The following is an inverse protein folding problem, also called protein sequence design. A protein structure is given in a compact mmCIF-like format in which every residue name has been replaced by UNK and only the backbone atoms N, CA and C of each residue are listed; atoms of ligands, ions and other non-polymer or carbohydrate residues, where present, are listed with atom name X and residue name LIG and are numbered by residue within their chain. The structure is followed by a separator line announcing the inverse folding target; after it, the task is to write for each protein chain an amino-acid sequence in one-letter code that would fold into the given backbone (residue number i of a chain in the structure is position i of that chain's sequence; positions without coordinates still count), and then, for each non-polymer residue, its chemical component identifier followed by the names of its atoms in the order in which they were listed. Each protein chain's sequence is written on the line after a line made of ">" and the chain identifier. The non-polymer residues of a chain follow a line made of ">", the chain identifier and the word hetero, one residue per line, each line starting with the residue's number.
data_IF_148392024625
#
_entry.id   IF_148392024625
#
_cell.length_a   1.000
_cell.length_b   1.000
_cell.length_c   1.000
_cell.angle_alpha   90.00
_cell.angle_beta   90.00
_cell.angle_gamma   90.00
#
_symmetry.space_group_name_H-M   'P 1'
#
loop_
_entity.id
_entity.type
_entity.pdbx_description
1 polymer ?
#
# COMPACT_ATOMS: atom_id res chain seq x y z
N UNK A 1 6.54 50.59 14.59
CA UNK A 1 5.71 49.58 14.77
C UNK A 1 6.78 48.84 15.77
N UNK A 2 6.68 47.72 16.73
CA UNK A 2 8.16 47.46 17.12
C UNK A 2 7.66 45.93 17.40
N UNK A 3 8.07 45.04 16.44
CA UNK A 3 8.03 43.67 15.93
C UNK A 3 8.78 43.13 17.04
N UNK A 4 7.59 42.71 17.60
CA UNK A 4 7.69 41.83 19.24
C UNK A 4 8.25 40.52 18.33
N UNK A 5 9.71 39.96 18.57
CA UNK A 5 10.33 38.91 18.26
C UNK A 5 9.65 37.29 19.35
N UNK A 6 8.70 37.06 19.34
CA UNK A 6 8.27 35.72 19.73
C UNK A 6 9.82 35.03 19.88
N UNK A 7 10.12 35.23 21.59
CA UNK A 7 11.01 33.72 21.91
C UNK A 7 10.48 32.44 21.69
N UNK A 8 10.77 31.90 20.60
CA UNK A 8 10.67 30.00 20.65
C UNK A 8 10.92 29.94 21.78
N UNK A 9 10.33 28.80 22.45
CA UNK A 9 10.84 27.97 23.42
C UNK A 9 12.17 27.03 22.90
N UNK A 10 13.49 26.79 23.68
CA UNK A 10 14.53 25.84 23.61
C UNK A 10 13.95 24.94 22.41
N UNK A 11 13.00 24.05 23.13
CA UNK A 11 12.50 22.39 21.72
C UNK A 11 12.04 23.18 21.13
N UNK A 12 11.53 24.33 20.39
CA UNK A 12 10.96 24.85 19.05
C UNK A 12 12.07 25.35 18.34
N UNK A 13 12.93 25.93 19.24
CA UNK A 13 14.27 26.46 18.54
C UNK A 13 15.20 25.04 17.76
N UNK A 14 15.37 24.14 18.35
CA UNK A 14 16.00 22.53 18.01
C UNK A 14 15.27 22.22 17.22
N UNK A 15 13.75 22.18 16.82
CA UNK A 15 12.93 21.62 16.03
C UNK A 15 12.93 22.84 14.51
N UNK A 16 13.26 23.89 14.88
CA UNK A 16 13.69 25.21 13.78
C UNK A 16 14.70 24.28 13.01
N UNK A 17 15.56 24.29 13.59
CA UNK A 17 16.90 23.78 13.38
C UNK A 17 17.13 23.03 12.73
N UNK A 18 16.24 21.80 12.96
CA UNK A 18 16.41 20.52 11.99
C UNK A 18 15.17 20.52 11.00
N UNK A 19 14.78 21.31 11.20
CA UNK A 19 13.51 22.13 9.85
C UNK A 19 14.45 22.29 8.70
N UNK A 20 14.98 23.39 8.92
CA UNK A 20 15.88 23.87 8.25
C UNK A 20 16.97 23.29 7.66
N UNK A 21 17.51 22.40 8.48
CA UNK A 21 18.82 21.54 7.76
C UNK A 21 18.32 20.19 6.76
N UNK A 22 17.14 19.93 7.27
CA UNK A 22 15.78 18.92 6.62
C UNK A 22 15.66 19.53 5.04
N UNK A 23 14.93 20.41 5.00
CA UNK A 23 14.48 21.20 3.82
C UNK A 23 15.46 21.90 2.72
N UNK A 24 17.24 22.46 3.38
CA UNK A 24 17.63 23.15 2.61
C UNK A 24 19.31 23.06 3.44
N UNK A 25 20.06 21.86 3.31
CA UNK A 25 21.05 21.49 3.39
C UNK A 25 22.31 22.30 3.17
N UNK A 26 21.98 23.48 2.15
CA UNK A 26 22.99 24.02 1.49
C UNK A 26 22.86 25.28 2.42
N UNK A 27 21.94 25.86 3.06
CA UNK A 27 21.72 27.41 3.93
C UNK A 27 22.91 26.92 4.76
N UNK A 28 22.85 25.66 5.64
CA UNK A 28 23.64 25.07 6.48
C UNK A 28 25.71 25.52 6.14
N UNK A 29 25.51 25.21 4.78
CA UNK A 29 27.33 25.38 4.43
C UNK A 29 27.77 26.60 4.84
N UNK A 30 27.05 28.18 4.50
CA UNK A 30 26.64 29.26 5.31
C UNK A 30 27.70 29.30 6.56
N UNK A 31 27.70 28.67 7.80
CA UNK A 31 27.57 28.82 8.58
C UNK A 31 28.39 27.78 9.57
N UNK A 32 28.91 26.57 8.92
CA UNK A 32 29.79 25.45 9.61
C UNK A 32 31.35 25.78 8.52
N UNK A 33 32.32 25.42 8.90
CA UNK A 33 33.49 25.77 9.03
C UNK A 33 34.08 25.20 8.10
N UNK A 34 34.63 25.50 6.80
CA UNK A 34 34.71 24.35 5.44
C UNK A 34 35.83 23.80 5.74
N UNK A 35 36.67 23.61 6.95
CA UNK A 35 37.57 22.69 7.74
C UNK A 35 37.21 21.44 7.83
N UNK A 36 36.13 21.14 8.00
CA UNK A 36 35.46 19.74 8.41
C UNK A 36 34.86 18.91 7.17
N UNK A 37 34.12 19.38 6.20
CA UNK A 37 34.07 18.37 4.96
C UNK A 37 35.13 17.53 4.38
N UNK A 38 34.81 16.70 4.35
CA UNK A 38 35.17 15.94 3.40
C UNK A 38 34.71 15.82 2.30
N UNK A 39 35.78 16.17 1.09
CA UNK A 39 35.27 16.15 0.10
C UNK A 39 34.95 15.31 -1.31
N UNK A 40 34.56 13.90 -0.46
CA UNK A 40 34.19 12.51 -1.03
C UNK A 40 32.88 12.70 -1.85
N UNK A 41 31.50 13.40 -0.73
CA UNK A 41 30.59 13.64 -0.80
C UNK A 41 29.74 14.67 -1.95
N UNK A 42 29.83 14.19 -3.42
CA UNK A 42 29.46 15.26 -3.88
C UNK A 42 28.04 14.81 -4.02
N UNK A 43 26.96 15.49 -3.31
CA UNK A 43 24.97 15.38 -3.76
C UNK A 43 24.86 15.88 -4.98
N UNK A 44 25.01 14.50 -5.94
CA UNK A 44 24.71 15.16 -7.30
C UNK A 44 23.29 15.13 -7.27
N UNK A 45 22.75 16.16 -7.56
CA UNK A 45 21.72 16.78 -7.34
C UNK A 45 21.42 15.65 -9.37
N UNK A 46 20.00 15.30 -9.44
CA UNK A 46 19.67 14.39 -10.24
C UNK A 46 20.18 15.09 -11.45
N UNK A 47 20.30 14.92 -12.57
CA UNK A 47 20.34 15.44 -14.14
C UNK A 47 19.30 15.43 -14.34
N UNK A 48 18.78 16.75 -14.66
CA UNK A 48 17.08 17.01 -16.10
C UNK A 48 17.47 15.97 -16.76
N UNK A 49 17.02 15.10 -17.23
CA UNK A 49 16.59 14.48 -17.92
C UNK A 49 15.97 15.09 -19.62
N UNK A 50 16.64 14.85 -20.79
CA UNK A 50 15.55 15.32 -22.04
C UNK A 50 14.52 14.80 -22.16
N UNK A 51 13.50 15.47 -22.35
CA UNK A 51 11.95 15.07 -22.96
C UNK A 51 12.14 14.24 -24.09
N UNK A 52 12.14 13.60 -24.18
CA UNK A 52 12.06 12.18 -25.36
C UNK A 52 10.51 11.40 -24.95
N UNK A 53 9.83 10.92 -25.72
CA UNK A 53 8.87 10.19 -25.57
C UNK A 53 9.86 8.90 -26.12
N UNK A 54 10.28 7.87 -24.43
CA UNK A 54 10.25 6.63 -24.60
C UNK A 54 9.37 5.23 -24.27
N UNK A 55 9.59 4.54 -24.73
CA UNK A 55 8.55 3.07 -24.92
C UNK A 55 7.47 3.50 -25.64
N UNK A 56 6.92 3.97 -26.57
CA UNK A 56 6.01 3.93 -27.46
C UNK A 56 5.06 2.62 -27.72
N UNK A 57 5.68 1.42 -27.83
CA UNK A 57 5.04 0.63 -27.97
C UNK A 57 4.42 -0.37 -27.07
N UNK A 58 4.35 -0.05 -25.68
CA UNK A 58 4.01 -0.17 -24.48
C UNK A 58 2.57 0.81 -24.23
N UNK A 59 2.75 1.94 -24.81
CA UNK A 59 1.68 2.61 -24.83
C UNK A 59 0.46 2.44 -25.88
N UNK A 60 1.04 1.44 -26.77
CA UNK A 60 0.31 1.13 -28.07
C UNK A 60 -0.60 -0.15 -27.18
N UNK A 61 0.14 -0.97 -26.63
CA UNK A 61 -0.24 -2.11 -25.80
C UNK A 61 -1.58 -1.74 -24.91
N UNK A 62 -1.13 -0.69 -24.11
CA UNK A 62 -1.91 -0.07 -23.34
C UNK A 62 -3.18 0.36 -23.97
N UNK A 63 -3.01 0.96 -24.79
CA UNK A 63 -4.35 1.61 -25.59
C UNK A 63 -5.21 0.61 -26.30
N UNK A 64 -4.38 -1.02 -26.61
CA UNK A 64 -5.01 -1.96 -27.11
C UNK A 64 -5.64 -2.79 -26.08
N UNK A 65 -5.41 -2.82 -24.74
CA UNK A 65 -6.26 -3.27 -23.54
C UNK A 65 -7.19 -2.33 -23.32
N UNK A 66 -7.20 -1.38 -23.44
CA UNK A 66 -8.36 -0.39 -23.25
C UNK A 66 -9.30 -0.41 -24.36
N UNK A 67 -9.02 -0.86 -25.26
CA UNK A 67 -9.71 -0.94 -26.31
C UNK A 67 -10.22 -2.35 -26.70
N UNK A 68 -9.32 -3.26 -26.25
CA UNK A 68 -10.03 -4.67 -25.96
C UNK A 68 -11.23 -4.70 -25.17
N UNK A 69 -11.04 -4.17 -23.41
CA UNK A 69 -11.72 -4.36 -22.63
C UNK A 69 -13.40 -3.47 -22.82
N UNK A 70 -13.19 -2.10 -23.44
CA UNK A 70 -14.14 -1.55 -24.13
C UNK A 70 -15.04 -2.05 -25.08
N UNK A 71 -14.59 -3.21 -26.03
CA UNK A 71 -14.88 -3.82 -26.74
C UNK A 71 -16.02 -4.96 -26.01
N UNK A 72 -15.13 -5.88 -25.02
CA UNK A 72 -16.11 -6.48 -23.89
C UNK A 72 -17.16 -6.27 -23.57
N UNK A 73 -16.87 -4.74 -22.95
CA UNK A 73 -17.88 -4.00 -21.80
C UNK A 73 -19.03 -3.34 -22.98
N UNK A 74 -18.63 -3.08 -24.63
CA UNK A 74 -19.81 -2.73 -25.23
C UNK A 74 -20.45 -4.12 -25.69
N UNK A 75 -20.17 -5.07 -25.97
CA UNK A 75 -20.32 -6.29 -26.65
C UNK A 75 -21.34 -7.24 -25.35
N UNK A 76 -20.97 -7.59 -24.16
CA UNK A 76 -21.05 -8.50 -23.23
C UNK A 76 -21.76 -7.67 -22.09
N UNK A 77 -21.19 -6.64 -21.69
CA UNK A 77 -22.04 -5.86 -20.85
C UNK A 77 -23.31 -4.94 -20.50
N UNK A 78 -23.01 -4.20 -22.24
CA UNK A 78 -24.61 -3.37 -22.14
C UNK A 78 -25.00 -3.94 -22.83
N UNK A 79 -25.49 -5.36 -22.93
CA UNK A 79 -26.72 -6.58 -23.43
C UNK A 79 -27.42 -6.44 -21.85
N UNK A 80 -25.91 -7.20 -20.99
CA UNK A 80 -26.44 -7.23 -19.66
C UNK A 80 -27.03 -5.97 -18.63
N UNK A 81 -26.74 -5.14 -19.10
CA UNK A 81 -27.40 -3.86 -18.34
C UNK A 81 -28.42 -3.54 -18.53
N UNK A 82 -28.67 -3.57 -19.84
CA UNK A 82 -30.47 -3.46 -20.80
C UNK A 82 -30.73 -4.47 -20.56
N UNK A 83 -30.48 -5.42 -20.39
CA UNK A 83 -32.04 -7.11 -19.74
C UNK A 83 -32.23 -6.20 -18.65
N UNK A 84 -31.52 -6.10 -17.56
CA UNK A 84 -31.62 -6.09 -16.32
C UNK A 84 -32.51 -4.64 -16.19
N UNK A 85 -32.42 -3.70 -17.21
CA UNK A 85 -32.87 -2.60 -16.78
C UNK A 85 -34.66 -2.59 -17.96
N UNK A 86 -34.71 -3.25 -18.17
CA UNK A 86 -36.07 -3.98 -19.16
C UNK A 86 -37.25 -4.56 -18.10
N UNK A 87 -36.46 -5.59 -17.52
CA UNK A 87 -37.24 -6.37 -16.38
C UNK A 87 -37.07 -5.68 -15.01
N UNK A 88 -38.62 -4.70 -15.17
CA UNK A 88 -38.60 -3.87 -14.27
C UNK A 88 -40.31 -4.34 -13.39
N UNK A 89 -40.40 -6.00 -13.27
CA UNK A 89 -41.08 -6.83 -12.73
C UNK A 89 -40.80 -8.25 -12.77
N UNK A 90 -41.54 -8.53 -11.36
CA UNK A 90 -41.68 -10.02 -10.89
C UNK A 90 -41.46 -11.11 -10.79
N UNK A 91 -39.43 -10.98 -11.14
CA UNK A 91 -38.93 -12.55 -10.92
C UNK A 91 -37.91 -12.16 -9.78
N UNK A 92 -38.00 -13.00 -8.57
CA UNK A 92 -37.28 -12.87 -7.53
C UNK A 92 -36.01 -13.58 -7.52
N UNK A 93 -34.80 -13.99 -8.24
CA UNK A 93 -33.89 -14.00 -8.58
C UNK A 93 -32.96 -13.46 -9.69
N UNK A 94 -33.48 -12.28 -10.22
CA UNK A 94 -32.88 -11.34 -11.29
C UNK A 94 -31.88 -10.06 -10.34
N UNK A 95 -30.45 -10.30 -10.63
CA UNK A 95 -29.23 -9.76 -10.27
C UNK A 95 -29.51 -8.07 -11.19
N UNK A 96 -29.45 -6.94 -10.45
CA UNK A 96 -29.40 -5.73 -10.45
C UNK A 96 -28.00 -5.34 -10.61
N UNK A 97 -27.87 -5.17 -12.29
CA UNK A 97 -26.34 -4.72 -12.06
C UNK A 97 -26.11 -3.19 -12.73
N UNK A 98 -27.23 -2.33 -12.55
CA UNK A 98 -27.30 -1.34 -12.63
C UNK A 98 -26.82 -0.74 -11.03
N UNK A 99 -27.64 -1.08 -10.43
CA UNK A 99 -27.61 -0.63 -8.99
C UNK A 99 -26.46 -1.03 -8.35
N UNK A 100 -25.35 -2.15 -8.68
CA UNK A 100 -24.32 -2.25 -8.30
C UNK A 100 -23.21 -1.44 -9.21
N UNK A 101 -23.03 -1.20 -10.44
CA UNK A 101 -22.44 0.33 -11.01
C UNK A 101 -22.49 1.39 -10.35
N UNK A 102 -23.80 1.61 -10.15
CA UNK A 102 -24.26 2.80 -9.20
C UNK A 102 -23.34 2.84 -7.79
N UNK A 103 -23.38 1.47 -7.00
CA UNK A 103 -22.70 1.48 -6.22
C UNK A 103 -21.20 1.48 -6.02
N UNK A 104 -20.93 0.97 -6.85
CA UNK A 104 -19.24 1.35 -7.32
C UNK A 104 -18.68 2.28 -7.51
N UNK A 105 -19.64 3.23 -8.17
CA UNK A 105 -19.15 4.80 -8.42
C UNK A 105 -19.41 5.57 -7.17
N UNK A 106 -20.18 5.58 -6.66
CA UNK A 106 -20.67 6.17 -5.07
C UNK A 106 -19.33 5.90 -4.07
N UNK A 107 -19.41 5.01 -3.87
CA UNK A 107 -18.15 4.12 -3.30
C UNK A 107 -16.65 4.61 -3.39
N UNK A 108 -16.56 4.75 -4.89
CA UNK A 108 -15.49 5.21 -5.34
C UNK A 108 -15.31 6.59 -5.17
N UNK A 109 -15.90 7.83 -5.52
CA UNK A 109 -16.51 9.36 -5.12
C UNK A 109 -16.26 9.11 -3.91
N UNK A 110 -17.08 8.30 -2.64
CA UNK A 110 -16.72 8.78 -1.22
C UNK A 110 -15.34 8.27 -1.07
N UNK A 111 -14.46 7.22 -1.72
CA UNK A 111 -13.24 6.96 -0.86
C UNK A 111 -11.91 7.83 -1.40
N UNK A 112 -12.17 8.61 -2.89
CA UNK A 112 -11.48 10.17 -3.12
C UNK A 112 -11.60 10.54 -2.09
N UNK A 113 -13.13 11.41 -1.72
CA UNK A 113 -13.53 12.37 -0.70
C UNK A 113 -12.52 11.96 0.63
N UNK A 114 -12.93 10.85 1.05
CA UNK A 114 -12.32 10.89 2.49
C UNK A 114 -10.51 10.62 2.35
N UNK A 115 -9.83 10.43 1.44
CA UNK A 115 -9.01 9.66 0.80
C UNK A 115 -7.91 11.19 0.89
N UNK A 116 -8.71 12.53 0.19
CA UNK A 116 -8.56 13.84 0.23
C UNK A 116 -8.68 14.46 1.39
N UNK A 117 -9.86 13.86 2.27
CA UNK A 117 -9.49 14.72 3.92
C UNK A 117 -8.57 14.23 4.86
N UNK A 118 -8.09 12.36 4.67
CA UNK A 118 -7.36 11.99 5.13
C UNK A 118 -5.82 12.96 4.90
N UNK A 119 -5.48 12.90 3.83
CA UNK A 119 -4.16 14.09 3.39
C UNK A 119 -3.94 15.27 3.67
N UNK A 120 -5.52 15.86 3.86
CA UNK A 120 -5.31 17.25 4.27
C UNK A 120 -4.91 17.62 5.67
N UNK A 121 -5.40 16.38 6.38
CA UNK A 121 -5.14 15.61 7.67
C UNK A 121 -3.85 15.97 7.96
N UNK A 122 -3.65 14.62 7.13
CA UNK A 122 -1.84 14.77 7.21
C UNK A 122 -0.77 15.45 6.72
N UNK A 123 -1.60 16.66 6.53
CA UNK A 123 -0.61 17.74 6.02
C UNK A 123 -0.91 18.82 7.21
N UNK A 124 -1.90 18.55 7.86
CA UNK A 124 -2.22 19.49 8.86
C UNK A 124 -1.41 19.67 10.25
N UNK A 125 -1.61 18.72 10.71
CA UNK A 125 -0.90 18.56 12.30
C UNK A 125 -0.16 17.25 12.26
N UNK A 126 1.10 16.82 11.72
CA UNK A 126 1.71 15.55 11.71
C UNK A 126 2.78 15.16 12.87
N UNK A 127 2.67 16.20 13.80
CA UNK A 127 3.10 15.61 15.52
C UNK A 127 1.51 14.95 16.25
N UNK A 128 0.75 16.06 15.87
CA UNK A 128 -0.60 15.15 17.19
C UNK A 128 -1.04 13.92 16.06
N UNK A 129 -1.03 13.77 14.72
CA UNK A 129 -0.90 12.17 14.35
C UNK A 129 -0.22 11.18 14.60
N UNK A 130 1.09 11.54 14.94
CA UNK A 130 2.04 10.45 15.37
C UNK A 130 1.78 10.59 17.08
N UNK A 131 1.36 11.51 17.74
CA UNK A 131 0.77 10.88 19.00
C UNK A 131 -0.43 10.26 18.85
N UNK A 132 -1.32 10.55 18.53
CA UNK A 132 -2.59 9.46 18.04
C UNK A 132 -2.15 8.22 17.86
N UNK A 133 -1.78 8.13 16.69
CA UNK A 133 -1.11 6.71 16.18
C UNK A 133 -0.62 5.73 17.67
N UNK A 134 0.40 6.12 18.04
CA UNK A 134 1.23 5.62 19.01
C UNK A 134 -0.05 5.21 20.48
N UNK A 135 -1.17 5.90 20.95
CA UNK A 135 -2.30 6.01 21.22
C UNK A 135 -3.23 4.99 21.07
N UNK A 136 -3.46 4.90 19.85
CA UNK A 136 -4.06 4.05 19.31
C UNK A 136 -3.69 2.55 18.71
N UNK A 137 -2.58 2.70 19.02
CA UNK A 137 -1.80 1.35 19.18
C UNK A 137 -2.14 0.99 20.42
N UNK A 138 -1.83 1.55 21.47
CA UNK A 138 -1.94 0.85 23.09
C UNK A 138 -3.59 0.77 22.87
N UNK A 139 -4.79 1.31 22.89
CA UNK A 139 -5.97 1.18 22.70
C UNK A 139 -6.18 -0.11 21.78
N UNK A 140 -5.56 -0.20 21.03
CA UNK A 140 -5.56 -1.78 19.90
C UNK A 140 -5.48 -3.02 21.19
N UNK A 141 -4.06 -2.53 21.12
CA UNK A 141 -3.72 -3.84 21.51
C UNK A 141 -4.61 -4.39 23.26
N UNK A 142 -5.14 -2.94 23.96
CA UNK A 142 -5.71 -3.43 25.42
C UNK A 142 -7.10 -3.90 24.40
N UNK A 143 -7.90 -3.35 23.59
CA UNK A 143 -8.85 -4.29 22.93
C UNK A 143 -9.13 -5.25 22.67
N UNK A 144 -7.83 -6.14 21.46
CA UNK A 144 -7.30 -7.53 21.36
C UNK A 144 -7.55 -7.96 22.51
N UNK A 145 -6.80 -8.34 23.72
CA UNK A 145 -6.41 -8.72 24.97
C UNK A 145 -8.06 -8.85 26.06
N UNK A 146 -9.03 -7.68 26.26
CA UNK A 146 -10.46 -8.54 26.16
C UNK A 146 -11.39 -8.28 25.33
N UNK A 147 -10.92 -8.81 23.92
CA UNK A 147 -12.11 -9.60 23.49
C UNK A 147 -11.64 -10.86 23.11
N UNK A 148 -10.33 -10.87 22.73
CA UNK A 148 -10.02 -12.39 23.31
C UNK A 148 -10.61 -12.85 24.18
N UNK A 149 -10.75 -12.55 25.18
CA UNK A 149 -11.09 -13.13 26.75
C UNK A 149 -12.48 -13.10 26.90
N UNK A 150 -13.43 -12.15 25.81
CA UNK A 150 -14.73 -12.49 25.93
C UNK A 150 -15.41 -13.67 24.63
N UNK A 151 -14.40 -13.62 23.54
CA UNK A 151 -15.34 -13.79 22.79
C UNK A 151 -15.07 -15.27 22.06
N UNK A 152 -13.26 -15.64 23.17
CA UNK A 152 -12.79 -17.29 22.69
C UNK A 152 -13.64 -18.00 23.48
N UNK A 153 -13.69 -19.53 23.28
CA UNK A 153 -13.99 -20.63 24.08
C UNK A 153 -12.61 -20.80 24.82
N UNK A 154 -13.04 -21.25 26.44
CA UNK A 154 -11.73 -22.22 27.11
C UNK A 154 -10.63 -23.00 25.86
N UNK A 155 -9.59 -23.14 26.07
CA UNK A 155 -8.67 -22.67 26.39
C UNK A 155 -8.17 -21.37 25.47
N UNK A 156 -8.88 -20.88 24.54
CA UNK A 156 -8.47 -19.90 24.12
C UNK A 156 -8.63 -18.92 24.40
N UNK A 157 -9.49 -18.16 25.46
CA UNK A 157 -9.49 -17.09 26.02
C UNK A 157 -8.33 -16.74 26.99
N UNK A 158 -7.71 -17.87 27.45
CA UNK A 158 -6.78 -17.42 28.50
C UNK A 158 -5.28 -17.43 27.61
N UNK A 159 -5.33 -17.77 26.60
CA UNK A 159 -3.98 -18.00 25.28
C UNK A 159 -3.67 -16.07 25.04
N UNK A 160 -5.03 -16.46 24.47
CA UNK A 160 -5.59 -14.60 23.67
C UNK A 160 -4.97 -13.57 24.75
N UNK A 161 -5.72 -13.74 25.90
CA UNK A 161 -5.65 -12.62 27.02
C UNK A 161 -4.02 -12.28 27.28
N UNK A 162 -2.86 -13.48 27.54
CA UNK A 162 -2.04 -13.67 27.99
C UNK A 162 -0.70 -12.92 26.91
N UNK A 163 -1.49 -13.11 25.69
CA UNK A 163 -0.24 -12.89 24.67
C UNK A 163 -1.02 -11.23 24.62
N UNK A 164 -2.50 -11.24 24.42
CA UNK A 164 -2.29 -9.42 24.07
C UNK A 164 -1.91 -8.61 25.57
N UNK A 165 -1.54 -9.41 26.35
CA UNK A 165 -1.58 -8.16 27.53
C UNK A 165 0.46 -8.00 27.64
N UNK A 166 0.81 -9.54 27.10
CA UNK A 166 2.51 -9.11 26.65
C UNK A 166 2.88 -7.96 25.74
N UNK A 167 2.11 -7.94 24.54
CA UNK A 167 2.00 -7.36 23.42
C UNK A 167 1.40 -5.73 23.56
N UNK A 168 0.66 -5.77 24.96
CA UNK A 168 0.66 -3.97 25.74
C UNK A 168 1.31 -3.32 26.17
N UNK A 169 2.12 -4.44 26.70
CA UNK A 169 3.45 -3.79 27.97
C UNK A 169 4.62 -3.81 26.48
N UNK A 170 4.80 -4.49 25.53
CA UNK A 170 5.94 -3.96 24.58
C UNK A 170 5.61 -2.93 24.18
N UNK A 171 4.45 -2.52 23.84
CA UNK A 171 3.90 -1.45 23.15
C UNK A 171 3.91 0.07 23.38
N UNK A 172 3.55 -0.36 25.28
CA UNK A 172 3.57 0.92 26.08
C UNK A 172 5.17 1.31 26.26
N UNK A 173 6.01 0.04 26.67
CA UNK A 173 7.27 0.43 26.71
C UNK A 173 8.06 1.10 25.51
N UNK A 174 7.50 0.24 24.14
CA UNK A 174 7.93 1.36 22.75
C UNK A 174 7.27 2.52 22.47
N UNK A 175 7.00 2.93 22.90
CA UNK A 175 5.98 4.33 23.11
C UNK A 175 6.47 5.37 24.27
N UNK A 176 6.74 4.83 25.14
CA UNK A 176 7.48 5.83 26.01
C UNK A 176 8.91 5.87 25.48
N UNK A 177 9.91 4.98 24.80
CA UNK A 177 11.14 5.04 23.98
C UNK A 177 10.86 5.95 23.35
N UNK A 178 10.02 6.00 22.29
CA UNK A 178 9.71 6.64 21.09
C UNK A 178 9.27 8.39 20.93
N UNK A 179 8.63 8.01 22.39
CA UNK A 179 8.04 9.56 22.52
C UNK A 179 9.04 11.01 22.74
N UNK A 180 10.10 10.52 22.48
CA UNK A 180 10.95 11.50 22.98
C UNK A 180 11.66 12.05 21.24
N UNK A 181 11.34 11.01 20.39
CA UNK A 181 11.73 11.16 18.77
C UNK A 181 10.85 11.63 18.08
N UNK A 182 9.68 11.59 18.64
CA UNK A 182 8.47 12.73 17.77
C UNK A 182 8.67 13.84 17.12
N UNK A 183 9.59 14.74 17.42
CA UNK A 183 9.69 15.86 16.70
C UNK A 183 10.73 15.50 15.56
N UNK A 184 11.74 14.70 15.47
CA UNK A 184 12.23 14.49 14.79
C UNK A 184 11.54 13.89 13.39
N UNK A 185 10.38 12.68 13.68
CA UNK A 185 9.83 12.18 12.60
C UNK A 185 8.96 13.06 12.03
N UNK A 186 8.47 14.08 12.92
CA UNK A 186 7.45 14.71 12.34
C UNK A 186 8.01 15.82 11.16
N UNK A 187 9.39 16.37 11.74
CA UNK A 187 9.94 17.49 11.15
C UNK A 187 10.24 16.56 9.13
N UNK A 188 10.67 15.41 9.46
CA UNK A 188 10.69 14.55 8.07
C UNK A 188 9.65 14.52 7.30
N UNK A 189 8.12 14.23 7.92
CA UNK A 189 7.15 14.02 7.11
C UNK A 189 7.08 15.54 6.54
N UNK A 190 6.87 16.67 7.38
CA UNK A 190 6.65 17.91 6.98
C UNK A 190 7.70 18.94 5.76
N UNK A 191 8.73 18.11 6.03
CA UNK A 191 9.92 18.48 4.64
C UNK A 191 9.21 17.61 3.35
N UNK A 192 9.01 16.45 3.81
CA UNK A 192 7.99 15.43 2.56
C UNK A 192 6.77 16.17 2.05
N UNK A 193 5.97 16.42 2.78
CA UNK A 193 4.65 17.42 2.58
C UNK A 193 4.91 18.86 2.37
N UNK A 194 5.69 19.29 2.40
CA UNK A 194 6.63 20.56 1.89
C UNK A 194 6.81 20.78 0.38
N UNK A 195 7.32 19.58 -0.03
CA UNK A 195 7.59 19.67 -1.42
C UNK A 195 6.80 18.75 -2.23
N UNK A 196 5.55 18.68 -1.72
CA UNK A 196 4.41 18.32 -2.55
C UNK A 196 3.57 19.37 -2.54
N UNK A 197 3.50 20.18 -1.24
CA UNK A 197 2.75 21.48 -1.64
C UNK A 197 3.71 22.76 -2.34
N UNK A 198 4.44 23.17 -2.59
CA UNK A 198 5.30 23.91 -3.28
C UNK A 198 5.29 23.55 -4.91
N UNK A 199 4.99 21.85 -4.95
CA UNK A 199 4.56 21.66 -6.46
C UNK A 199 3.03 21.39 -7.01
N UNK A 200 2.61 21.80 -5.98
CA UNK A 200 0.79 21.73 -5.96
C UNK A 200 0.35 21.33 -7.39
N UNK A 201 1.07 21.43 -8.84
CA UNK A 201 0.48 20.72 -9.92
C UNK A 201 0.28 19.34 -9.34
N UNK A 202 1.46 19.06 -8.68
CA UNK A 202 1.36 17.58 -8.76
C UNK A 202 0.15 17.02 -7.85
N UNK A 203 -0.52 17.86 -6.82
CA UNK A 203 -1.69 17.30 -6.58
C UNK A 203 -3.41 17.39 -7.60
N UNK A 204 -2.92 17.93 -8.77
CA UNK A 204 -4.14 18.50 -9.59
C UNK A 204 -3.50 17.11 -10.33
N UNK A 205 -2.21 16.60 -10.99
CA UNK A 205 -2.18 14.92 -12.06
C UNK A 205 -2.97 14.13 -11.02
N UNK A 206 -2.87 14.16 -9.84
CA UNK A 206 -2.98 12.94 -9.04
C UNK A 206 -4.14 12.77 -8.81
N UNK A 207 -5.20 14.33 -8.08
CA UNK A 207 -6.24 13.83 -8.48
C UNK A 207 -7.03 13.47 -10.02
N UNK A 208 -6.56 14.14 -11.30
CA UNK A 208 -7.04 13.93 -12.58
C UNK A 208 -7.00 12.47 -12.48
N UNK A 209 -5.89 11.78 -12.26
CA UNK A 209 -5.34 10.16 -12.45
C UNK A 209 -6.69 9.15 -11.52
N UNK A 210 -6.66 9.87 -10.58
CA UNK A 210 -7.34 8.87 -9.71
C UNK A 210 -9.06 9.42 -10.10
N UNK A 211 -9.64 10.36 -10.77
CA UNK A 211 -10.75 9.81 -11.14
C UNK A 211 -10.80 9.32 -12.76
N UNK A 212 -9.92 9.16 -13.51
CA UNK A 212 -9.58 8.56 -14.73
C UNK A 212 -8.78 6.47 -14.27
N UNK A 213 -8.94 6.75 -12.89
CA UNK A 213 -8.89 5.56 -12.19
C UNK A 213 -10.06 4.78 -11.97
N UNK A 214 -11.29 5.56 -11.68
CA UNK A 214 -12.43 5.15 -11.09
C UNK A 214 -13.25 4.68 -12.58
N UNK A 215 -13.04 5.79 -13.50
CA UNK A 215 -13.45 5.72 -14.49
C UNK A 215 -13.59 4.39 -15.21
N UNK A 216 -12.18 4.12 -15.15
CA UNK A 216 -11.36 2.66 -15.45
C UNK A 216 -12.08 1.55 -14.62
N UNK A 217 -12.43 1.40 -13.68
CA UNK A 217 -12.96 0.22 -12.63
C UNK A 217 -14.29 -0.13 -12.90
N UNK A 218 -14.99 1.14 -13.29
CA UNK A 218 -16.35 1.42 -13.78
C UNK A 218 -16.74 0.29 -15.37
N UNK A 219 -15.93 0.67 -16.30
CA UNK A 219 -15.05 0.14 -17.45
C UNK A 219 -14.77 -1.45 -17.02
N UNK A 220 -13.82 -1.78 -15.90
CA UNK A 220 -13.85 -2.85 -15.80
C UNK A 220 -14.61 -3.76 -15.11
N UNK A 221 -16.17 -2.91 -14.42
CA UNK A 221 -17.10 -3.43 -13.75
C UNK A 221 -18.05 -3.90 -14.50
N UNK A 222 -17.97 -3.40 -15.91
CA UNK A 222 -19.33 -2.98 -17.23
C UNK A 222 -18.69 -5.02 -17.21
N UNK A 223 -17.69 -4.66 -17.59
CA UNK A 223 -16.82 -5.92 -18.64
C UNK A 223 -16.72 -7.06 -17.77
N UNK A 224 -16.89 -7.37 -16.33
CA UNK A 224 -16.81 -8.71 -15.71
C UNK A 224 -18.55 -8.89 -16.01
N UNK A 225 -19.15 -8.05 -15.26
CA UNK A 225 -20.56 -8.49 -14.99
C UNK A 225 -21.23 -8.90 -16.72
N UNK A 226 -20.38 -8.31 -17.61
CA UNK A 226 -20.67 -8.96 -19.15
C UNK A 226 -20.83 -10.37 -19.11
N UNK A 227 -19.57 -10.61 -18.87
CA UNK A 227 -19.01 -12.36 -18.88
C UNK A 227 -19.50 -12.26 -17.85
N UNK A 228 -19.74 -12.53 -16.48
CA UNK A 228 -20.76 -12.97 -15.36
C UNK A 228 -21.91 -13.89 -15.75
N UNK A 229 -22.65 -13.05 -16.57
CA UNK A 229 -24.02 -12.97 -17.29
C UNK A 229 -24.17 -14.03 -17.86
N UNK A 230 -22.92 -14.07 -19.21
CA UNK A 230 -22.72 -14.79 -20.38
C UNK A 230 -22.84 -15.85 -19.94
N UNK A 231 -22.45 -16.50 -18.54
CA UNK A 231 -21.65 -17.80 -18.33
C UNK A 231 -23.13 -18.64 -18.07
N UNK A 232 -24.33 -17.65 -17.60
CA UNK A 232 -25.70 -18.86 -17.47
C UNK A 232 -26.58 -18.48 -18.66
N UNK A 233 -25.94 -18.34 -19.76
CA UNK A 233 -27.48 -17.95 -21.22
C UNK A 233 -27.58 -19.66 -21.50
N UNK A 234 -28.31 -20.09 -21.71
CA UNK A 234 -28.79 -21.06 -22.40
C UNK A 234 -29.99 -20.41 -23.48
N UNK A 235 -29.75 -20.40 -24.53
CA UNK A 235 -30.53 -20.13 -25.38
C UNK A 235 -31.35 -20.85 -26.09
N UNK A 236 -32.83 -20.44 -26.03
CA UNK A 236 -33.75 -21.78 -26.75
C UNK A 236 -33.76 -20.87 -27.75
N UNK A 237 -33.20 -21.64 -29.11
CA UNK A 237 -34.09 -21.27 -30.63
C UNK A 237 -35.37 -21.88 -30.84
N UNK A 238 -35.87 -21.20 -32.00
CA UNK A 238 -37.48 -21.45 -32.23
C UNK A 238 -37.75 -22.94 -32.83
N UNK A 239 -36.56 -23.91 -32.30
CA UNK A 239 -36.72 -25.33 -32.48
C UNK A 239 -36.77 -25.93 -31.59
N UNK A 240 -37.11 -25.31 -30.27
CA UNK A 240 -37.26 -26.11 -28.74
C UNK A 240 -35.55 -26.96 -28.38
N UNK A 241 -34.60 -26.26 -29.26
CA UNK A 241 -33.17 -26.67 -29.06
C UNK A 241 -32.47 -25.85 -28.14
N UNK A 242 -32.49 -26.32 -26.68
CA UNK A 242 -31.90 -25.37 -25.76
C UNK A 242 -30.08 -26.03 -26.07
N UNK A 243 -29.40 -24.81 -26.64
CA UNK A 243 -28.10 -24.88 -26.99
C UNK A 243 -27.40 -23.71 -25.88
N UNK A 244 -26.86 -24.54 -24.91
CA UNK A 244 -25.79 -24.16 -23.80
C UNK A 244 -24.51 -23.74 -24.52
N UNK A 245 -24.18 -22.76 -24.65
CA UNK A 245 -22.95 -22.17 -24.54
C UNK A 245 -22.09 -22.83 -23.89
N UNK A 246 -21.36 -23.89 -23.41
CA UNK A 246 -19.56 -23.73 -22.86
C UNK A 246 -18.74 -22.95 -22.97
N UNK A 247 -19.47 -21.63 -22.87
CA UNK A 247 -18.00 -20.25 -23.18
C UNK A 247 -16.45 -20.93 -22.35
N UNK A 248 -15.78 -20.69 -22.57
CA UNK A 248 -14.39 -20.46 -21.34
C UNK A 248 -14.72 -19.46 -20.29
N UNK A 249 -15.51 -18.89 -19.67
CA UNK A 249 -15.82 -17.84 -18.73
C UNK A 249 -14.75 -17.35 -18.27
N UNK A 250 -14.02 -18.83 -17.96
CA UNK A 250 -12.40 -18.59 -16.93
C UNK A 250 -11.39 -18.20 -17.35
N UNK A 251 -11.23 -18.30 -18.73
CA UNK A 251 -10.32 -18.00 -19.54
C UNK A 251 -10.16 -16.14 -19.94
N UNK A 252 -11.75 -15.88 -20.07
CA UNK A 252 -12.11 -14.34 -19.80
C UNK A 252 -11.96 -13.61 -18.97
N UNK A 253 -12.21 -14.05 -17.41
CA UNK A 253 -12.15 -13.91 -16.31
C UNK A 253 -10.94 -13.62 -16.06
N UNK A 254 -9.89 -14.67 -16.56
CA UNK A 254 -8.12 -14.62 -16.44
C UNK A 254 -7.83 -13.77 -16.74
N UNK A 255 -8.19 -13.33 -18.68
CA UNK A 255 -7.37 -12.80 -19.26
C UNK A 255 -8.09 -11.40 -18.76
N UNK A 256 -8.95 -11.01 -17.98
CA UNK A 256 -9.54 -10.02 -18.04
C UNK A 256 -8.70 -9.46 -16.42
N UNK A 257 -8.61 -10.73 -15.59
CA UNK A 257 -7.80 -10.46 -14.32
C UNK A 257 -6.31 -9.66 -15.03
N UNK A 258 -5.71 -10.88 -15.89
CA UNK A 258 -4.27 -10.65 -16.01
C UNK A 258 -4.30 -9.11 -16.61
N UNK A 259 -5.02 -8.92 -17.24
CA UNK A 259 -5.20 -7.27 -17.86
C UNK A 259 -5.40 -5.95 -16.97
N UNK A 260 -6.41 -6.32 -15.94
CA UNK A 260 -6.26 -5.36 -14.97
C UNK A 260 -5.11 -5.24 -14.20
N UNK A 261 -4.13 -5.76 -13.97
CA UNK A 261 -2.57 -6.01 -13.12
C UNK A 261 -1.69 -5.24 -14.54
N UNK A 262 -2.06 -5.81 -15.78
CA UNK A 262 -1.26 -5.20 -16.78
C UNK A 262 -1.79 -3.55 -17.17
N UNK A 263 -2.49 -3.58 -16.48
CA UNK A 263 -3.23 -1.79 -16.52
C UNK A 263 -2.87 -0.66 -15.58
N UNK A 264 -1.78 -0.94 -14.63
CA UNK A 264 -1.07 -0.30 -13.64
C UNK A 264 -0.10 0.48 -14.17
N UNK A 265 0.13 -0.52 -15.53
CA UNK A 265 1.64 0.41 -16.47
C UNK A 265 0.58 1.84 -16.99
N UNK A 266 0.95 3.00 -16.36
CA UNK A 266 0.78 4.36 -16.32
C UNK A 266 2.38 4.61 -17.12
N UNK A 267 2.57 5.75 -17.72
CA UNK A 267 4.07 6.24 -17.99
C UNK A 267 4.95 6.23 -17.14
N UNK A 268 4.69 6.61 -16.00
CA UNK A 268 5.11 6.86 -14.81
C UNK A 268 5.62 5.68 -14.02
N UNK A 269 4.49 4.43 -14.20
CA UNK A 269 4.71 3.37 -12.99
C UNK A 269 5.69 2.31 -13.99
N UNK A 270 5.56 2.42 -15.64
CA UNK A 270 6.19 1.77 -16.58
C UNK A 270 7.30 2.71 -16.50
N UNK A 271 7.93 3.57 -16.65
CA UNK A 271 9.06 4.12 -16.84
C UNK A 271 9.85 3.58 -14.84
N UNK A 272 9.33 3.81 -14.01
CA UNK A 272 9.57 3.15 -13.11
C UNK A 272 9.76 1.44 -13.31
N UNK A 273 8.86 1.08 -13.32
CA UNK A 273 8.93 -0.45 -14.19
C UNK A 273 9.96 -0.97 -15.27
N UNK A 274 9.91 -0.54 -15.94
CA UNK A 274 11.11 -0.71 -17.25
C UNK A 274 12.17 0.01 -16.29
N UNK A 275 12.80 1.09 -15.72
CA UNK A 275 13.34 1.40 -14.96
C UNK A 275 14.25 -0.26 -13.99
N UNK A 276 13.28 -0.55 -13.23
CA UNK A 276 13.27 -1.45 -12.41
C UNK A 276 13.28 -2.78 -12.93
N UNK A 277 12.91 -3.38 -14.30
CA UNK A 277 13.43 -4.54 -15.02
C UNK A 277 14.17 -4.44 -16.13
N UNK A 278 14.95 -3.40 -16.41
CA UNK A 278 16.19 -3.50 -16.83
C UNK A 278 17.37 -2.79 -16.60
N UNK A 279 17.41 -1.38 -15.80
CA UNK A 279 18.57 -1.05 -15.45
C UNK A 279 18.70 -1.27 -14.07
N UNK A 280 17.80 -1.19 -13.42
CA UNK A 280 17.75 -1.78 -11.94
C UNK A 280 18.10 -3.46 -11.77
N UNK A 281 17.12 -4.07 -12.27
CA UNK A 281 16.97 -5.24 -12.29
C UNK A 281 18.13 -6.17 -11.41
N UNK A 282 19.07 -6.29 -12.19
CA UNK A 282 20.35 -7.05 -11.42
C UNK A 282 20.47 -7.14 -10.40
N UNK A 283 20.15 -5.44 -9.81
CA UNK A 283 20.61 -4.96 -7.91
C UNK A 283 18.95 -5.53 -6.85
N UNK A 284 18.17 -5.05 -8.24
CA UNK A 284 16.74 -5.90 -7.43
C UNK A 284 16.80 -7.05 -7.19
N UNK A 285 17.53 -8.06 -8.17
CA UNK A 285 17.18 -9.48 -8.52
C UNK A 285 18.66 -10.49 -7.08
N UNK A 286 19.54 -9.41 -7.10
CA UNK A 286 20.25 -9.83 -6.22
C UNK A 286 20.09 -8.99 -4.45
N UNK A 287 19.42 -7.95 -4.44
CA UNK A 287 18.97 -8.19 -3.08
C UNK A 287 18.05 -9.45 -2.59
N UNK A 288 16.95 -9.65 -3.71
CA UNK A 288 16.03 -10.55 -3.50
C UNK A 288 16.60 -11.90 -3.48
N UNK A 289 18.06 -12.25 -3.94
CA UNK A 289 18.02 -13.43 -3.61
C UNK A 289 18.70 -13.75 -2.40
N UNK A 290 19.63 -12.38 -2.15
CA UNK A 290 20.11 -13.02 -0.65
C UNK A 290 19.00 -13.19 0.29
N UNK A 291 17.89 -12.19 0.57
CA UNK A 291 16.39 -12.82 1.47
C UNK A 291 16.16 -14.43 1.17
N UNK A 292 15.79 -14.55 -0.20
CA UNK A 292 15.08 -15.87 -0.72
C UNK A 292 16.44 -16.80 -0.14
N UNK A 293 17.49 -16.68 -0.39
CA UNK A 293 18.79 -17.96 0.36
C UNK A 293 18.18 -17.87 1.84
N UNK A 294 18.65 -16.81 2.69
CA UNK A 294 18.01 -17.13 4.66
C UNK A 294 16.95 -17.83 4.33
N UNK A 295 15.67 -17.11 3.76
CA UNK A 295 14.51 -18.18 3.79
C UNK A 295 14.54 -19.44 3.67
N UNK A 296 15.17 -19.81 2.38
CA UNK A 296 15.39 -21.10 2.79
C UNK A 296 16.43 -21.89 3.43
N UNK A 297 17.28 -21.50 3.76
CA UNK A 297 17.78 -22.29 4.94
C UNK A 297 16.62 -21.83 6.38
N UNK A 298 15.68 -20.76 6.84
CA UNK A 298 14.83 -20.84 7.72
C UNK A 298 13.99 -22.40 7.52
N UNK A 299 13.56 -22.52 6.34
CA UNK A 299 12.87 -23.31 5.81
C UNK A 299 13.15 -24.38 5.54
N UNK A 300 14.79 -24.99 5.72
CA UNK A 300 15.33 -26.10 5.44
C UNK A 300 15.55 -26.16 7.55
N UNK A 301 15.90 -25.94 8.09
CA UNK A 301 15.99 -25.49 9.40
C UNK A 301 14.43 -25.82 10.36
N UNK A 302 13.64 -25.16 9.73
CA UNK A 302 12.34 -25.66 10.08
C UNK A 302 11.72 -27.29 10.07
N UNK A 303 12.06 -27.43 8.40
CA UNK A 303 11.61 -28.94 7.98
C UNK A 303 12.90 -29.73 8.95
N UNK A 304 14.17 -29.40 9.24
CA UNK A 304 15.01 -30.53 9.93
C UNK A 304 14.35 -30.73 11.92
N UNK A 305 14.13 -29.67 12.02
CA UNK A 305 13.53 -29.69 13.56
C UNK A 305 12.09 -30.47 13.59
N UNK A 306 11.04 -30.56 12.28
CA UNK A 306 10.02 -31.29 12.27
C UNK A 306 10.30 -32.69 12.53
N UNK A 307 11.13 -33.36 11.95
CA UNK A 307 11.96 -34.40 11.54
C UNK A 307 12.54 -35.12 12.79
N UNK A 308 13.24 -34.16 13.77
CA UNK A 308 13.22 -34.67 14.88
C UNK A 308 12.78 -34.93 16.22
N UNK A 309 12.07 -36.22 16.11
CA UNK A 309 10.96 -36.48 16.89
C UNK A 309 11.43 -36.74 18.84
N UNK A 310 13.23 -36.76 19.04
CA UNK A 310 13.53 -36.92 20.35
C UNK A 310 14.19 -35.52 20.64
N UNK A 311 13.79 -35.02 22.29
CA UNK A 311 14.27 -34.11 22.44
C UNK A 311 15.65 -33.96 23.43
N UNK A 312 16.77 -33.89 22.45
CA UNK A 312 18.11 -33.83 22.94
C UNK A 312 18.48 -32.41 22.66
N UNK A 313 19.88 -32.27 22.72
CA UNK A 313 20.39 -30.92 22.37
C UNK A 313 20.31 -30.50 21.07
N UNK A 314 20.02 -31.29 20.20
CA UNK A 314 20.34 -31.05 18.28
C UNK A 314 18.61 -30.15 18.51
N UNK A 315 17.62 -30.29 19.27
CA UNK A 315 16.58 -29.50 18.67
C UNK A 315 16.67 -28.11 19.53
N UNK A 316 17.47 -28.04 20.85
CA UNK A 316 17.63 -26.66 21.19
C UNK A 316 18.48 -25.65 20.24
N UNK A 317 19.39 -26.65 19.66
CA UNK A 317 20.56 -26.04 18.86
C UNK A 317 19.73 -25.18 17.43
N UNK A 318 19.23 -26.29 17.14
CA UNK A 318 17.97 -25.45 15.54
C UNK A 318 17.39 -24.65 16.07
N UNK A 319 16.99 -24.41 17.40
CA UNK A 319 16.16 -23.74 17.62
C UNK A 319 16.60 -22.07 17.86
N UNK A 320 18.00 -22.27 18.27
CA UNK A 320 18.84 -21.45 18.01
C UNK A 320 19.30 -20.84 16.88
N UNK A 321 18.96 -21.37 16.09
CA UNK A 321 20.00 -21.16 14.14
C UNK A 321 18.59 -20.49 13.93
N UNK A 322 17.53 -21.44 14.08
CA UNK A 322 16.03 -21.05 13.37
C UNK A 322 15.84 -19.38 14.00
N UNK A 323 16.20 -19.20 14.66
CA UNK A 323 16.24 -17.28 15.49
C UNK A 323 17.01 -16.65 15.20
N UNK A 324 18.86 -16.96 14.83
CA UNK A 324 19.61 -16.43 14.28
C UNK A 324 19.10 -16.10 12.64
N UNK A 325 18.65 -17.08 12.00
CA UNK A 325 18.32 -17.02 10.57
C UNK A 325 16.73 -15.49 10.31
N UNK A 326 16.24 -16.11 10.99
CA UNK A 326 15.17 -15.20 11.36
C UNK A 326 15.43 -13.68 11.92
N UNK A 327 16.12 -13.39 12.84
CA UNK A 327 17.00 -12.23 12.61
C UNK A 327 17.69 -11.49 11.72
N UNK A 328 18.25 -12.52 10.89
CA UNK A 328 18.95 -12.40 9.94
C UNK A 328 18.65 -11.88 8.58
N UNK A 329 17.30 -12.51 8.45
CA UNK A 329 16.08 -12.20 7.25
C UNK A 329 15.33 -11.08 7.32
N UNK A 330 15.11 -10.50 8.66
CA UNK A 330 14.41 -9.57 9.14
C UNK A 330 15.54 -8.33 8.81
N UNK A 331 16.62 -8.14 9.10
CA UNK A 331 17.82 -7.39 9.06
C UNK A 331 18.24 -7.02 7.19
N UNK A 332 18.27 -7.86 6.95
CA UNK A 332 18.65 -7.98 5.36
C UNK A 332 16.70 -7.38 4.82
N UNK A 333 16.14 -7.64 4.97
CA UNK A 333 15.17 -6.84 4.39
C UNK A 333 14.97 -5.83 4.81
N UNK A 334 15.03 -4.91 6.04
CA UNK A 334 14.96 -4.26 6.14
C UNK A 334 16.27 -2.65 5.35
N UNK A 335 17.30 -3.68 5.00
CA UNK A 335 18.54 -2.89 4.75
C UNK A 335 18.33 -2.93 3.48
N UNK A 336 17.75 -3.77 2.34
CA UNK A 336 17.00 -3.82 1.40
C UNK A 336 15.94 -2.94 0.86
N UNK A 337 15.53 -2.61 2.16
CA UNK A 337 14.89 -0.86 1.61
C UNK A 337 15.27 0.16 1.41
N UNK A 338 15.69 0.19 2.11
CA UNK A 338 17.11 1.39 1.68
C UNK A 338 18.05 1.31 0.88
N UNK A 339 18.42 0.04 0.59
CA UNK A 339 19.07 0.13 -0.82
C UNK A 339 18.19 0.48 -1.90
N UNK A 340 17.01 -0.04 -1.98
CA UNK A 340 16.63 -0.06 -2.88
C UNK A 340 15.96 1.22 -3.29
N UNK A 341 15.87 2.15 -2.43
CA UNK A 341 15.34 3.75 -2.68
C UNK A 341 16.62 4.34 -3.23
N UNK A 342 18.39 3.86 -2.97
CA UNK A 342 19.05 4.43 -3.32
C UNK A 342 19.26 4.13 -4.75
N UNK A 343 18.74 2.97 -5.40
CA UNK A 343 18.86 2.16 -6.37
C UNK A 343 17.69 3.11 -7.31
N UNK A 344 16.57 3.32 -6.64
CA UNK A 344 15.71 4.11 -7.23
C UNK A 344 15.47 5.27 -7.65
N UNK A 345 16.62 5.75 -6.68
CA UNK A 345 16.70 7.47 -6.85
C UNK A 345 17.70 7.88 -7.57
N UNK A 346 19.22 7.21 -7.37
CA UNK A 346 20.36 7.73 -7.99
C UNK A 346 20.77 6.59 -9.01
N UNK A 347 20.32 5.32 -9.34
CA UNK A 347 20.82 4.23 -10.06
C UNK A 347 22.16 3.57 -9.58
N UNK A 348 22.43 3.65 -8.56
CA UNK A 348 23.51 2.80 -8.24
C UNK A 348 23.27 1.64 -8.30
N UNK A 349 24.69 0.17 -8.29
CA UNK A 349 24.41 -1.00 -8.31
C UNK A 349 24.05 -1.39 -6.38
N UNK A 350 23.48 -2.58 -6.44
CA UNK A 350 23.44 -2.97 -4.86
C UNK A 350 24.42 -2.58 -3.70
N UNK A 351 25.60 -3.79 -4.02
CA UNK A 351 26.43 -3.47 -3.12
C UNK A 351 26.96 -1.47 -2.54
N UNK A 352 27.44 -0.61 -4.11
CA UNK A 352 27.62 0.80 -3.73
C UNK A 352 26.17 1.54 -3.31
N UNK A 353 24.67 0.85 -3.57
CA UNK A 353 23.78 1.55 -2.70
C UNK A 353 23.82 1.41 -1.32
N UNK A 354 24.09 -0.04 -0.45
CA UNK A 354 24.66 -0.62 0.03
C UNK A 354 25.36 -0.02 1.08
N UNK A 355 26.21 0.56 0.62
CA UNK A 355 27.78 1.06 0.99
C UNK A 355 27.26 2.90 2.16
N UNK A 356 26.35 3.24 0.81
CA UNK A 356 25.79 4.49 0.70
C UNK A 356 24.69 4.82 2.03
N UNK A 357 24.08 3.50 2.06
CA UNK A 357 23.12 2.96 3.41
C UNK A 357 23.77 2.77 4.35
N UNK A 358 24.96 2.42 4.28
CA UNK A 358 25.99 1.94 5.59
C UNK A 358 26.10 3.25 6.05
N UNK A 359 26.79 4.45 5.36
CA UNK A 359 27.14 4.99 5.73
C UNK A 359 26.18 6.18 6.07
N UNK A 360 24.97 6.46 5.78
CA UNK A 360 23.77 6.83 6.12
C UNK A 360 23.23 6.60 7.73
N UNK A 361 23.30 5.47 7.87
CA UNK A 361 22.87 4.77 9.37
C UNK A 361 24.44 4.91 10.15
N UNK A 362 25.45 4.91 9.76
CA UNK A 362 26.73 5.33 10.99
C UNK A 362 26.52 7.08 11.30
N UNK A 363 26.16 7.92 10.04
CA UNK A 363 26.11 9.30 10.20
C UNK A 363 24.68 9.60 11.26
N UNK A 364 23.93 9.15 11.02
CA UNK A 364 21.97 9.16 11.59
C UNK A 364 21.65 8.61 12.98
N UNK A 365 22.46 7.18 12.83
CA UNK A 365 22.35 6.20 13.96
C UNK A 365 20.98 5.22 13.85
N UNK A 366 20.26 5.32 14.91
CA UNK A 366 19.19 4.58 15.18
C UNK A 366 17.91 5.30 15.00
N UNK A 367 18.48 7.02 14.80
CA UNK A 367 17.15 7.74 14.92
C UNK A 367 16.22 7.50 13.22
N UNK A 368 17.16 6.85 12.55
CA UNK A 368 16.27 7.23 10.85
C UNK A 368 15.14 6.08 11.33
N UNK A 369 15.76 4.71 11.61
CA UNK A 369 15.30 3.66 12.11
C UNK A 369 13.62 3.47 12.65
N UNK A 370 14.10 4.52 14.03
CA UNK A 370 12.55 4.72 15.35
C UNK A 370 11.82 5.41 14.32
N UNK A 371 12.18 6.56 13.57
CA UNK A 371 11.71 8.07 12.44
C UNK A 371 10.68 6.54 11.24
N UNK A 372 10.67 6.39 10.59
CA UNK A 372 10.90 5.48 9.53
C UNK A 372 9.44 4.53 10.10
N UNK A 373 9.46 3.75 11.54
CA UNK A 373 8.69 3.10 12.00
C UNK A 373 7.84 3.58 12.26
N UNK A 374 7.87 4.94 12.84
CA UNK A 374 6.90 5.46 13.18
C UNK A 374 5.92 6.31 12.39
N UNK A 375 6.37 6.87 10.90
CA UNK A 375 6.00 6.89 10.03
C UNK A 375 4.94 5.80 9.04
N UNK A 376 5.21 4.69 9.53
CA UNK A 376 5.05 3.75 9.04
C UNK A 376 3.70 3.09 9.70
N UNK A 377 4.04 3.13 11.05
CA UNK A 377 2.34 3.05 12.02
C UNK A 377 1.44 4.56 11.63
N UNK A 378 2.02 5.34 11.32
CA UNK A 378 1.03 6.59 10.86
C UNK A 378 0.56 6.09 10.15
N UNK A 379 0.90 6.13 8.52
CA UNK A 379 0.29 5.51 7.33
C UNK A 379 -0.38 4.20 7.48
N UNK A 380 -0.01 3.34 8.24
CA UNK A 380 -1.13 2.20 8.45
C UNK A 380 -2.35 2.49 9.16
N UNK A 381 -2.11 3.32 9.89
CA UNK A 381 -3.74 4.04 11.11
C UNK A 381 -4.66 4.65 9.90
N UNK A 382 -3.91 5.52 8.82
CA UNK A 382 -4.54 6.65 7.23
C UNK A 382 -5.41 4.99 7.04
N UNK A 383 -5.07 3.95 6.63
CA UNK A 383 -5.05 3.16 5.36
C UNK A 383 -6.41 2.29 6.17
N UNK A 384 -6.35 2.08 7.51
CA UNK A 384 -7.20 1.07 8.46
C UNK A 384 -8.64 2.03 8.47
N UNK A 385 -8.46 2.93 8.56
CA UNK A 385 -9.61 4.32 9.20
C UNK A 385 -10.31 4.56 7.73
N UNK A 386 -9.50 4.97 6.59
CA UNK A 386 -10.11 4.78 5.11
C UNK A 386 -10.62 3.48 4.86
N UNK A 387 -10.15 2.23 4.86
CA UNK A 387 -10.99 0.95 4.78
C UNK A 387 -12.48 1.20 5.12
N UNK A 388 -12.52 1.47 6.92
CA UNK A 388 -13.48 1.24 7.70
C UNK A 388 -14.40 2.15 7.13
N UNK A 389 -13.76 3.31 7.15
CA UNK A 389 -15.34 4.42 6.51
C UNK A 389 -15.55 3.77 4.88
N UNK A 390 -15.05 4.01 4.00
CA UNK A 390 -15.44 3.22 2.64
C UNK A 390 -16.39 1.85 3.22
N UNK A 391 -15.76 1.04 3.87
CA UNK A 391 -16.48 -0.21 4.39
C UNK A 391 -18.32 0.23 4.76
N UNK A 392 -18.18 1.52 5.70
CA UNK A 392 -19.72 2.03 6.20
C UNK A 392 -20.36 2.74 5.04
N UNK A 393 -19.48 3.26 4.46
CA UNK A 393 -20.44 3.84 3.11
C UNK A 393 -21.07 2.76 2.30
N UNK A 394 -20.31 1.12 1.78
CA UNK A 394 -21.05 -0.04 1.44
C UNK A 394 -21.74 -0.12 2.49
N UNK A 395 -21.75 -0.48 3.48
CA UNK A 395 -22.80 -0.80 4.67
C UNK A 395 -24.52 0.06 4.62
N UNK A 396 -23.94 1.13 4.62
CA UNK A 396 -25.07 2.32 4.46
C UNK A 396 -25.61 1.86 2.71
N UNK A 397 -25.22 2.14 1.92
CA UNK A 397 -25.99 1.53 0.75
C UNK A 397 -26.63 0.56 0.42
N UNK A 398 -26.02 -0.51 1.12
CA UNK A 398 -27.01 -1.71 1.22
C UNK A 398 -28.41 -1.70 2.16
N UNK A 399 -28.14 -0.97 3.70
CA UNK A 399 -29.32 -0.72 4.18
C UNK A 399 -30.66 -0.11 3.30
N UNK A 400 -30.32 1.04 2.49
CA UNK A 400 -31.10 2.07 1.55
C UNK A 400 -31.14 1.51 0.73
N UNK A 401 -30.98 0.58 -0.14
CA UNK A 401 -30.71 0.10 -1.46
C UNK A 401 -30.48 -1.66 -1.67
N UNK A 402 -31.50 -2.40 -0.70
CA UNK A 402 -31.03 -3.67 -0.04
C UNK A 402 -30.96 -4.38 -1.75
N UNK A 403 -31.90 -4.26 -2.86
CA UNK A 403 -32.13 -4.88 -4.07
C UNK A 403 -30.87 -4.70 -5.30
N UNK A 404 -30.12 -3.88 -4.85
CA UNK A 404 -28.29 -4.00 -5.42
C UNK A 404 -27.41 -4.55 -5.12
N UNK A 405 -28.02 -5.58 -4.33
CA UNK A 405 -26.75 -6.21 -3.73
C UNK A 405 -26.96 -8.05 -3.74
N UNK A 406 -28.63 -7.77 -3.61
CA UNK A 406 -29.68 -9.14 -3.94
C UNK A 406 -28.96 -9.76 -4.84
N UNK A 407 -28.49 -11.16 -4.79
CA UNK A 407 -27.98 -11.90 -5.53
C UNK A 407 -26.41 -12.24 -5.65
N UNK A 408 -25.78 -11.23 -4.73
CA UNK A 408 -24.32 -11.24 -4.53
C UNK A 408 -23.72 -12.06 -3.36
N UNK A 409 -24.80 -12.19 -2.49
CA UNK A 409 -24.85 -12.54 -1.36
C UNK A 409 -23.25 -13.78 -0.84
N UNK A 410 -22.87 -14.79 -2.20
CA UNK A 410 -22.19 -15.69 -2.16
C UNK A 410 -20.64 -15.54 -2.95
N UNK A 411 -20.85 -14.58 -3.79
CA UNK A 411 -19.79 -13.68 -4.38
C UNK A 411 -19.04 -12.25 -3.48
N UNK A 412 -19.12 -12.05 -2.24
CA UNK A 412 -18.33 -11.52 -1.46
C UNK A 412 -16.78 -11.23 -1.46
N UNK A 413 -16.39 -12.28 -1.90
CA UNK A 413 -14.73 -13.09 -2.48
C UNK A 413 -14.77 -11.92 -3.65
N UNK A 414 -15.68 -11.79 -4.47
CA UNK A 414 -14.82 -11.10 -5.30
C UNK A 414 -15.07 -9.18 -5.21
N UNK A 415 -15.57 -8.79 -5.04
CA UNK A 415 -15.32 -7.22 -4.29
C UNK A 415 -15.06 -6.93 -3.55
N UNK A 416 -14.65 -7.63 -2.80
CA UNK A 416 -13.50 -8.00 -1.71
C UNK A 416 -11.87 -7.43 -2.07
N UNK A 417 -12.06 -7.88 -3.79
CA UNK A 417 -10.64 -7.00 -4.23
C UNK A 417 -10.33 -5.35 -4.84
N UNK A 418 -11.71 -4.91 -4.91
CA UNK A 418 -11.58 -3.37 -5.35
C UNK A 418 -11.40 -2.55 -4.31
#
# INVERSE_FOLDING_TARGET
>A
MKTRTMTLGRGQEEEQHLRDTLIDPAGSDDLVDPSYYDNSVHVDRGVKQPTRFRDSWAALLFYGQIVGISVVAGMFGMPALRSSSTSGGEDEHEVNYVGLLYASLVAGGASLAISTLSLLVMSACPKFLIQMSLLITIVWSVSVAILSYLLLPYPGNLFGLTFGLIIFLISTCYAFVVWRRIPFASSNLDAGLTAIKTNAGVILVAYAIVLLSIGYSALWMTALLGVYDTDGLCKATAEDVVVCTETPAWGYIFLLLLAYFCSFCSSAIKDSFVRATTTSFGSICFGSLLVAIIETLTAIVESARSDTENGGCAAFLLCIVDCLLRCMEGMLEYFNKFAYIYVGMYGYGYLEAGKNVMNLFHQRGWTIIIADNLISNVLLLFVVVIGIATGCVGLTMNEINPSWFEGFEDAAMVGAFV
#
